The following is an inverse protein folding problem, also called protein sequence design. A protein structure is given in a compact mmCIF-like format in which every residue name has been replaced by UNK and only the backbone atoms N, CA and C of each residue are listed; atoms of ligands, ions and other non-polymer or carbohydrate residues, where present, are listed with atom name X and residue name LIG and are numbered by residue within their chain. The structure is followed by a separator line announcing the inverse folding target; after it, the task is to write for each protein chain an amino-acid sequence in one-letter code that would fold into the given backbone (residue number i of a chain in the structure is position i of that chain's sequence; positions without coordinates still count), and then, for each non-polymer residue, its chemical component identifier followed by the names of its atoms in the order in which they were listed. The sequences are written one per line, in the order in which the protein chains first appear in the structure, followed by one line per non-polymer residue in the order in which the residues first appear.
data_IF_260157768986
#
_entry.id   IF_260157768986
#
_cell.length_a   1.000
_cell.length_b   1.000
_cell.length_c   1.000
_cell.angle_alpha   90.00
_cell.angle_beta   90.00
_cell.angle_gamma   90.00
#
_symmetry.space_group_name_H-M   'P 1'
#
loop_
_entity.id
_entity.type
_entity.pdbx_description
1 polymer ?
#
# COMPACT_ATOMS: atom_id res chain seq x y z
N UNK A 1 4.38 46.39 57.47
CA UNK A 1 4.98 47.42 56.50
C UNK A 1 5.17 45.87 55.70
N UNK A 2 4.72 45.89 54.57
CA UNK A 2 5.15 44.62 53.30
C UNK A 2 6.56 46.14 52.58
N UNK A 3 7.02 45.71 53.08
CA UNK A 3 8.36 46.69 51.68
C UNK A 3 7.95 45.96 50.61
N UNK A 4 8.09 46.47 49.43
CA UNK A 4 7.64 46.29 48.21
C UNK A 4 8.91 46.54 47.65
N UNK A 5 9.97 44.95 47.40
CA UNK A 5 11.33 45.84 46.58
C UNK A 5 11.36 46.48 45.30
N UNK A 6 10.30 47.36 44.77
CA UNK A 6 10.82 48.04 43.36
C UNK A 6 11.20 48.75 43.39
N UNK A 7 11.79 49.36 44.18
CA UNK A 7 12.15 51.27 44.14
C UNK A 7 11.22 52.04 43.62
N UNK A 8 10.53 51.72 43.80
CA UNK A 8 9.24 52.70 43.52
C UNK A 8 8.39 53.65 44.47
N UNK A 9 9.12 55.02 44.32
CA UNK A 9 8.52 55.53 45.59
C UNK A 9 7.01 56.03 45.76
N UNK A 10 6.16 55.88 43.97
CA UNK A 10 4.79 55.98 44.22
C UNK A 10 4.30 54.81 44.21
N UNK A 11 4.98 53.69 44.54
CA UNK A 11 3.95 51.93 44.65
C UNK A 11 3.47 52.35 46.45
N UNK A 12 1.98 52.74 46.33
CA UNK A 12 0.83 52.28 47.50
C UNK A 12 0.88 50.77 47.56
N UNK A 13 1.10 50.46 48.64
CA UNK A 13 1.05 49.28 49.05
C UNK A 13 -0.85 48.69 49.83
N UNK A 14 -1.15 50.21 50.33
CA UNK A 14 -2.35 50.13 50.40
C UNK A 14 -3.33 49.93 50.03
N UNK A 15 -3.71 49.61 48.51
CA UNK A 15 -4.47 49.24 47.50
C UNK A 15 -5.04 47.83 48.00
N UNK A 16 -6.70 47.67 48.54
CA UNK A 16 -7.14 46.72 48.69
C UNK A 16 -7.43 45.59 48.00
N UNK A 17 -7.19 45.80 46.35
CA UNK A 17 -7.09 45.06 45.66
C UNK A 17 -5.45 44.50 44.97
N UNK A 18 -4.66 44.76 45.51
CA UNK A 18 -3.27 43.95 45.70
C UNK A 18 -3.01 42.79 46.35
N UNK A 19 -3.16 42.10 45.89
CA UNK A 19 -3.21 40.51 45.90
C UNK A 19 -1.74 39.78 46.05
N UNK A 20 -1.21 40.55 46.60
CA UNK A 20 0.70 40.43 46.31
C UNK A 20 1.08 40.28 45.07
N UNK A 21 0.11 40.78 43.98
CA UNK A 21 1.23 40.40 42.68
C UNK A 21 1.52 41.66 42.07
N UNK A 22 1.27 42.69 43.15
CA UNK A 22 1.89 44.21 42.56
C UNK A 22 3.13 44.82 41.88
N UNK A 23 3.97 43.85 42.40
CA UNK A 23 5.10 44.12 41.70
C UNK A 23 6.45 43.53 40.53
N UNK A 24 4.95 42.42 39.96
CA UNK A 24 5.70 41.79 38.59
C UNK A 24 5.50 42.55 37.33
N UNK A 25 4.18 43.37 37.43
CA UNK A 25 4.17 44.25 36.22
C UNK A 25 4.54 45.97 36.12
N UNK A 26 4.82 46.28 37.27
CA UNK A 26 5.08 47.73 37.67
C UNK A 26 6.80 48.23 36.54
N UNK A 27 7.83 47.25 36.39
CA UNK A 27 8.90 47.11 35.98
C UNK A 27 8.98 47.79 34.52
N UNK A 28 7.99 47.75 33.92
CA UNK A 28 7.86 48.06 32.51
C UNK A 28 6.71 48.74 32.03
N UNK A 29 5.77 49.05 32.95
CA UNK A 29 4.62 49.77 32.51
C UNK A 29 3.83 49.55 31.32
N UNK A 30 3.35 50.22 30.57
CA UNK A 30 2.43 49.41 29.35
C UNK A 30 4.15 49.27 28.13
N UNK A 31 5.05 49.28 28.76
CA UNK A 31 6.18 49.36 27.43
C UNK A 31 7.16 48.36 27.94
N UNK A 32 6.71 47.23 27.23
CA UNK A 32 7.49 46.25 27.06
C UNK A 32 7.91 46.05 26.18
N UNK A 33 9.88 46.06 26.76
CA UNK A 33 11.15 45.64 26.07
C UNK A 33 11.07 44.40 25.52
N UNK A 34 10.75 43.90 24.38
CA UNK A 34 10.64 42.17 24.29
C UNK A 34 11.77 41.77 23.74
N UNK A 35 12.75 40.97 24.29
CA UNK A 35 14.37 40.69 23.02
C UNK A 35 13.60 39.00 22.93
N UNK A 36 13.68 38.69 21.97
CA UNK A 36 13.84 37.13 21.45
C UNK A 36 15.07 36.28 22.62
N UNK A 37 13.93 35.70 23.42
CA UNK A 37 14.95 34.38 24.58
C UNK A 37 15.35 33.58 23.81
N UNK A 38 14.39 32.63 22.81
CA UNK A 38 14.37 31.81 22.24
C UNK A 38 13.81 31.13 20.83
N UNK A 39 13.67 30.48 19.63
CA UNK A 39 13.00 30.23 19.11
C UNK A 39 12.63 28.20 19.41
N UNK A 40 11.15 28.28 19.07
CA UNK A 40 10.82 27.13 18.74
C UNK A 40 10.55 26.85 17.49
N UNK A 41 11.43 25.62 17.06
CA UNK A 41 11.13 25.38 15.91
C UNK A 41 9.92 25.02 15.20
N UNK A 42 9.11 25.06 14.22
CA UNK A 42 8.16 24.41 13.98
C UNK A 42 8.23 22.25 13.29
N UNK A 43 7.81 21.90 13.85
CA UNK A 43 7.38 20.63 13.58
C UNK A 43 6.50 19.85 12.60
N UNK A 44 6.05 18.93 12.35
CA UNK A 44 5.19 18.29 11.21
C UNK A 44 3.89 18.74 11.99
N UNK A 45 3.65 18.57 13.40
CA UNK A 45 2.26 19.10 13.30
C UNK A 45 2.03 19.82 14.41
N UNK A 46 3.39 20.43 14.86
CA UNK A 46 3.31 21.80 16.03
C UNK A 46 3.82 22.72 14.87
N UNK A 47 2.90 24.22 15.36
CA UNK A 47 3.66 25.64 15.31
C UNK A 47 5.17 25.62 16.18
N UNK A 48 5.78 26.59 15.15
CA UNK A 48 6.45 27.29 15.53
C UNK A 48 6.46 28.42 16.28
N UNK A 49 7.27 29.18 17.18
CA UNK A 49 7.03 30.37 17.72
C UNK A 49 8.64 30.88 18.36
N UNK A 50 8.37 32.42 18.43
CA UNK A 50 9.57 33.01 19.14
C UNK A 50 9.23 32.96 20.28
N UNK A 51 9.98 32.54 21.82
CA UNK A 51 9.72 33.07 22.95
C UNK A 51 10.32 34.02 23.32
N UNK A 52 9.50 35.31 23.46
CA UNK A 52 9.97 36.30 23.81
C UNK A 52 10.18 36.92 25.16
N UNK A 53 11.23 37.60 25.38
CA UNK A 53 11.02 37.88 26.81
C UNK A 53 11.38 39.37 27.12
N UNK A 54 10.68 40.38 28.44
CA UNK A 54 10.79 41.43 28.51
C UNK A 54 12.27 41.71 29.16
N UNK A 55 12.91 42.46 28.74
CA UNK A 55 14.10 42.86 29.40
C UNK A 55 14.10 43.59 31.30
N UNK A 56 13.08 43.85 31.08
CA UNK A 56 12.80 44.83 32.21
C UNK A 56 12.31 43.78 33.75
N UNK A 57 11.38 42.98 33.08
CA UNK A 57 10.52 42.35 34.04
C UNK A 57 10.40 40.88 33.62
N UNK A 58 10.91 40.22 32.36
CA UNK A 58 11.29 38.73 32.64
C UNK A 58 9.91 38.66 32.23
N UNK A 59 8.67 39.19 31.55
CA UNK A 59 7.54 38.37 31.32
C UNK A 59 7.70 37.87 29.98
N UNK A 60 7.01 36.51 29.61
CA UNK A 60 7.86 36.00 28.60
C UNK A 60 6.23 35.85 27.55
N UNK A 61 6.07 35.91 26.49
CA UNK A 61 5.03 35.81 25.27
C UNK A 61 5.52 35.07 24.41
N UNK A 62 4.77 34.64 23.62
CA UNK A 62 5.33 34.06 22.29
C UNK A 62 4.64 34.95 21.28
N UNK A 63 5.28 35.14 20.10
CA UNK A 63 5.29 35.95 18.77
C UNK A 63 6.00 35.42 17.62
N UNK A 64 5.76 35.87 16.73
CA UNK A 64 6.35 35.20 15.13
C UNK A 64 6.15 33.95 15.10
N UNK A 65 4.74 33.33 15.60
CA UNK A 65 4.27 32.17 14.90
C UNK A 65 4.86 31.57 13.37
N UNK A 66 5.00 30.49 13.13
CA UNK A 66 5.27 30.15 11.69
C UNK A 66 4.43 28.86 12.02
N UNK A 67 4.16 28.38 10.85
CA UNK A 67 3.22 27.32 10.26
C UNK A 67 4.20 26.29 10.96
N UNK A 68 3.06 24.70 11.22
CA UNK A 68 3.45 23.36 10.79
C UNK A 68 4.17 23.14 9.83
N UNK A 69 4.76 22.41 9.50
CA UNK A 69 5.59 21.43 8.37
C UNK A 69 5.17 20.87 8.23
N UNK A 70 3.84 20.00 8.23
CA UNK A 70 2.98 19.01 7.69
C UNK A 70 3.66 17.60 7.15
N UNK A 71 3.69 16.75 6.49
CA UNK A 71 4.17 15.82 6.69
C UNK A 71 4.95 15.73 5.15
N UNK A 72 6.01 15.31 4.85
CA UNK A 72 7.00 15.23 3.96
C UNK A 72 7.05 13.50 3.67
N UNK A 73 5.90 13.02 3.06
CA UNK A 73 6.20 11.05 2.49
C UNK A 73 7.07 11.04 1.39
N UNK A 74 7.76 9.74 1.74
CA UNK A 74 8.49 9.06 0.92
C UNK A 74 7.51 8.18 0.71
N UNK A 75 7.40 7.63 -0.57
CA UNK A 75 6.94 6.10 -0.69
C UNK A 75 7.49 5.07 -0.52
N UNK A 76 7.35 3.82 0.23
CA UNK A 76 8.25 2.90 -0.62
C UNK A 76 7.39 1.58 -0.49
N UNK A 77 7.72 0.77 -2.17
CA UNK A 77 6.71 -0.25 -2.39
C UNK A 77 7.40 -1.54 -1.36
N UNK A 78 6.93 -2.22 -0.48
CA UNK A 78 7.27 -3.05 0.60
C UNK A 78 6.61 -4.06 -0.41
N UNK A 79 5.82 -4.64 -1.19
CA UNK A 79 5.42 -5.68 -1.93
C UNK A 79 4.29 -5.01 -3.11
N UNK A 80 4.82 -5.77 -4.55
CA UNK A 80 3.45 -5.45 -5.55
C UNK A 80 2.76 -6.33 -4.82
N UNK A 81 1.14 -5.85 -5.82
CA UNK A 81 0.39 -6.73 -6.08
C UNK A 81 0.23 -7.52 -7.23
N UNK A 82 -0.38 -8.69 -7.11
CA UNK A 82 -0.59 -9.85 -7.84
C UNK A 82 -1.80 -10.34 -7.96
N UNK A 83 -2.18 -11.23 -8.57
CA UNK A 83 -3.92 -11.47 -8.86
C UNK A 83 -3.92 -12.25 -7.76
N UNK A 84 -2.91 -13.17 -6.70
CA UNK A 84 -3.22 -13.78 -5.40
C UNK A 84 -3.25 -12.66 -4.33
N UNK A 85 -1.99 -12.15 -4.63
CA UNK A 85 -1.71 -11.13 -3.29
C UNK A 85 -2.06 -9.63 -3.25
N UNK A 86 -2.66 -8.79 -2.33
CA UNK A 86 -2.42 -7.26 -2.63
C UNK A 86 -1.42 -6.79 -2.01
N UNK A 87 -0.88 -5.75 -3.14
CA UNK A 87 0.09 -4.92 -2.99
C UNK A 87 0.33 -4.25 -1.42
N UNK A 88 1.22 -3.37 -1.20
CA UNK A 88 1.18 -2.87 0.08
C UNK A 88 2.73 -1.90 -0.24
N UNK A 89 1.99 -0.35 0.02
CA UNK A 89 3.11 0.52 0.25
C UNK A 89 3.11 1.48 1.65
N UNK A 90 4.32 2.25 2.10
CA UNK A 90 4.31 2.69 2.87
C UNK A 90 5.23 4.19 2.70
N UNK A 91 4.32 4.82 3.18
CA UNK A 91 4.57 6.32 3.13
C UNK A 91 5.24 6.92 4.45
N UNK A 92 6.56 7.24 4.35
CA UNK A 92 7.66 7.09 5.40
C UNK A 92 7.61 8.83 5.76
N UNK A 93 7.36 9.68 6.58
CA UNK A 93 8.02 11.08 6.81
C UNK A 93 9.39 11.53 7.16
N UNK A 94 9.60 12.09 6.81
CA UNK A 94 11.12 12.52 6.43
C UNK A 94 11.95 13.27 7.63
N UNK A 95 10.53 13.62 8.24
CA UNK A 95 10.76 14.78 9.20
C UNK A 95 10.87 14.37 10.78
N UNK A 96 9.33 13.02 10.67
CA UNK A 96 9.06 12.72 11.87
C UNK A 96 9.04 11.09 11.51
N UNK A 97 8.73 10.19 12.81
CA UNK A 97 8.58 8.58 12.61
C UNK A 97 7.48 8.27 12.35
N UNK A 98 6.58 9.17 11.73
CA UNK A 98 4.95 8.83 11.07
C UNK A 98 5.24 7.86 9.68
N UNK A 99 4.45 6.69 9.67
CA UNK A 99 4.08 6.59 8.79
C UNK A 99 2.71 5.70 8.34
N UNK A 100 2.47 6.03 7.46
CA UNK A 100 1.56 5.62 7.02
C UNK A 100 1.38 4.44 5.96
N UNK A 101 0.14 3.48 5.87
CA UNK A 101 0.31 2.31 5.05
C UNK A 101 -0.81 2.37 4.13
N UNK A 102 -0.15 1.87 3.26
CA UNK A 102 -1.51 1.79 1.71
C UNK A 102 -1.63 0.25 1.23
N UNK A 103 -2.87 -0.36 1.04
CA UNK A 103 -2.86 -1.60 0.57
C UNK A 103 -3.18 -1.52 -0.38
N UNK A 104 -2.92 -1.88 -1.87
CA UNK A 104 -2.85 -2.06 -3.61
C UNK A 104 -4.20 -3.56 -3.14
N UNK A 105 -4.81 -3.22 -4.43
CA UNK A 105 -5.77 -4.27 -4.77
C UNK A 105 -5.07 -5.16 -5.46
N UNK A 106 -5.45 -6.18 -5.20
CA UNK A 106 -5.03 -7.52 -5.96
C UNK A 106 -5.11 -6.53 -7.80
N UNK A 107 -4.17 -7.37 -8.43
CA UNK A 107 -3.78 -7.39 -9.88
C UNK A 107 -5.34 -8.12 -10.59
N UNK A 108 -5.92 -8.23 -11.49
CA UNK A 108 -6.46 -8.52 -12.87
C UNK A 108 -5.70 -9.80 -13.30
N UNK A 109 -6.27 -11.65 -13.32
CA UNK A 109 -5.57 -12.36 -13.99
C UNK A 109 -5.53 -12.00 -15.49
N UNK A 110 -4.34 -12.39 -15.80
CA UNK A 110 -4.04 -12.15 -17.61
C UNK A 110 -3.48 -14.08 -17.54
N UNK A 111 -4.65 -14.33 -18.39
CA UNK A 111 -4.73 -15.85 -19.10
C UNK A 111 -4.03 -15.40 -20.56
N UNK A 112 -3.21 -16.61 -20.77
CA UNK A 112 -2.90 -17.01 -21.64
C UNK A 112 -4.00 -18.14 -22.55
N UNK A 113 -4.39 -18.15 -23.94
CA UNK A 113 -5.27 -19.67 -24.40
C UNK A 113 -4.45 -20.12 -25.07
N UNK A 114 -4.90 -21.84 -24.98
CA UNK A 114 -4.41 -22.41 -26.13
C UNK A 114 -5.77 -23.34 -26.03
N UNK A 115 -5.54 -23.48 -27.49
CA UNK A 115 -6.73 -24.45 -27.87
C UNK A 115 -5.93 -26.18 -28.43
N UNK A 116 -6.47 -26.81 -27.59
CA UNK A 116 -6.40 -28.55 -28.44
C UNK A 116 -7.27 -28.98 -28.69
N UNK A 117 -6.96 -29.54 -29.86
CA UNK A 117 -7.68 -30.04 -30.27
C UNK A 117 -8.56 -31.19 -29.86
N UNK A 118 -9.42 -31.96 -30.00
CA UNK A 118 -10.10 -32.95 -30.14
C UNK A 118 -9.60 -34.26 -30.79
N UNK A 119 -9.20 -35.06 -29.90
CA UNK A 119 -8.69 -36.79 -30.92
C UNK A 119 -9.31 -37.80 -30.60
N UNK A 120 -9.25 -39.04 -30.82
CA UNK A 120 -10.19 -40.15 -31.36
C UNK A 120 -9.74 -40.74 -30.05
N UNK A 121 -8.84 -40.56 -29.20
CA UNK A 121 -8.49 -40.56 -27.51
C UNK A 121 -8.96 -39.52 -26.64
N UNK A 122 -9.20 -38.52 -27.02
CA UNK A 122 -9.76 -37.74 -26.08
C UNK A 122 -10.29 -36.64 -26.19
N UNK A 123 -11.05 -35.75 -25.23
CA UNK A 123 -12.01 -34.64 -25.81
C UNK A 123 -10.78 -33.68 -26.08
N UNK A 124 -11.52 -32.42 -27.52
CA UNK A 124 -11.04 -31.20 -27.40
C UNK A 124 -11.09 -30.04 -26.16
N UNK A 125 -10.60 -29.18 -26.08
CA UNK A 125 -10.75 -27.94 -25.18
C UNK A 125 -10.34 -26.68 -25.47
N UNK A 126 -10.44 -25.90 -24.68
CA UNK A 126 -9.88 -24.26 -24.63
C UNK A 126 -8.72 -24.02 -23.35
N UNK A 127 -7.85 -24.48 -23.01
CA UNK A 127 -7.52 -24.30 -22.02
C UNK A 127 -6.92 -22.61 -22.23
N UNK A 128 -7.62 -22.19 -20.76
CA UNK A 128 -7.03 -20.47 -20.54
C UNK A 128 -5.96 -20.99 -19.17
N UNK A 129 -4.96 -20.02 -19.07
CA UNK A 129 -3.72 -20.27 -17.70
C UNK A 129 -3.39 -19.02 -17.59
N UNK A 130 -3.59 -18.26 -16.32
CA UNK A 130 -2.99 -16.77 -15.78
C UNK A 130 -1.56 -17.38 -15.71
N UNK A 131 -1.00 -16.13 -16.43
CA UNK A 131 0.90 -16.49 -16.48
C UNK A 131 1.44 -16.48 -15.69
N UNK A 132 0.35 -15.16 -14.21
CA UNK A 132 1.73 -15.02 -13.00
C UNK A 132 0.96 -15.99 -11.98
N UNK A 133 -0.42 -16.79 -11.63
CA UNK A 133 -0.33 -17.90 -10.59
C UNK A 133 -0.80 -19.06 -11.27
N UNK A 134 -0.72 -19.31 -12.30
CA UNK A 134 -0.98 -20.72 -12.98
C UNK A 134 -2.43 -21.31 -12.82
N UNK A 135 -3.24 -20.52 -12.54
CA UNK A 135 -4.55 -20.43 -12.55
C UNK A 135 -5.04 -21.28 -13.86
N UNK A 136 -5.79 -22.57 -13.62
CA UNK A 136 -6.22 -22.71 -15.19
C UNK A 136 -7.63 -22.46 -15.39
N UNK A 137 -8.51 -22.54 -16.54
CA UNK A 137 -9.95 -22.86 -16.86
C UNK A 137 -9.97 -23.71 -17.89
N UNK A 138 -11.03 -24.17 -18.04
CA UNK A 138 -11.09 -25.01 -19.41
C UNK A 138 -12.50 -25.17 -19.37
N UNK A 139 -12.43 -24.47 -21.25
CA UNK A 139 -14.08 -23.92 -21.58
C UNK A 139 -13.59 -24.85 -22.84
N UNK A 140 -15.07 -24.60 -23.65
CA UNK A 140 -15.35 -24.96 -25.13
C UNK A 140 -15.12 -26.60 -25.17
N UNK A 141 -15.34 -27.53 -24.36
CA UNK A 141 -15.01 -29.25 -24.33
C UNK A 141 -15.47 -29.64 -25.57
N UNK A 142 -15.35 -30.09 -26.44
CA UNK A 142 -15.91 -31.20 -27.63
C UNK A 142 -15.35 -32.47 -27.40
N UNK A 143 -16.88 -32.98 -28.00
CA UNK A 143 -16.58 -35.04 -27.55
C UNK A 143 -15.41 -35.07 -28.30
N UNK A 144 -14.49 -35.99 -28.18
CA UNK A 144 -13.78 -37.11 -28.84
C UNK A 144 -14.00 -37.46 -30.08
N UNK A 145 -13.51 -37.45 -31.09
CA UNK A 145 -13.51 -38.04 -32.13
C UNK A 145 -13.95 -39.14 -32.89
N UNK A 146 -14.77 -39.90 -33.53
CA UNK A 146 -15.04 -41.42 -33.48
C UNK A 146 -13.72 -41.07 -34.38
N UNK A 147 -13.49 -43.04 -34.30
CA UNK A 147 -12.32 -43.26 -35.01
C UNK A 147 -12.40 -43.86 -36.42
N UNK A 148 -11.29 -43.56 -37.12
CA UNK A 148 -11.20 -43.73 -38.61
C UNK A 148 -10.71 -44.70 -39.01
N UNK A 149 -11.43 -45.94 -39.04
CA UNK A 149 -10.64 -47.30 -39.31
C UNK A 149 -10.58 -47.38 -40.89
N UNK A 150 -8.84 -47.90 -41.51
CA UNK A 150 -8.80 -48.02 -42.13
C UNK A 150 -8.73 -49.61 -42.65
N UNK A 151 -9.18 -50.40 -43.25
CA UNK A 151 -8.92 -52.26 -43.58
C UNK A 151 -8.14 -52.82 -44.18
N UNK A 152 -7.40 -53.96 -43.88
CA UNK A 152 -6.44 -54.19 -44.66
C UNK A 152 -7.05 -55.59 -44.94
N UNK A 153 -6.99 -56.69 -45.90
CA UNK A 153 -7.61 -57.53 -46.03
C UNK A 153 -6.39 -58.44 -46.46
N UNK A 154 -6.15 -59.49 -45.61
CA UNK A 154 -5.23 -60.94 -46.30
C UNK A 154 -6.07 -61.80 -46.77
N UNK A 155 -6.32 -62.50 -48.02
CA UNK A 155 -6.96 -63.61 -48.44
C UNK A 155 -6.54 -64.99 -47.67
N UNK A 156 -7.69 -65.47 -47.34
CA UNK A 156 -7.58 -66.71 -46.92
C UNK A 156 -6.61 -67.67 -47.65
N UNK A 157 -5.33 -68.84 -47.18
CA UNK A 157 -4.81 -69.63 -47.86
C UNK A 157 -5.74 -71.21 -47.65
N UNK A 158 -4.91 -72.05 -48.34
CA UNK A 158 -4.91 -73.48 -47.92
C UNK A 158 -4.64 -74.20 -46.32
N UNK A 159 -3.54 -72.96 -46.05
CA UNK A 159 -2.69 -73.20 -44.75
C UNK A 159 -3.09 -72.56 -43.57
N UNK A 160 -4.15 -71.67 -43.89
CA UNK A 160 -4.72 -70.56 -43.03
C UNK A 160 -5.77 -69.61 -43.41
N UNK A 161 -6.70 -69.03 -42.14
CA UNK A 161 -7.74 -68.39 -42.47
C UNK A 161 -7.41 -66.71 -43.30
N UNK A 162 -8.25 -66.20 -44.00
CA UNK A 162 -8.33 -65.22 -44.20
C UNK A 162 -8.16 -64.06 -42.97
N UNK A 163 -7.96 -63.08 -42.90
CA UNK A 163 -7.65 -62.10 -42.10
C UNK A 163 -7.99 -60.22 -42.28
N UNK A 164 -8.54 -59.42 -41.76
CA UNK A 164 -8.86 -58.50 -41.59
C UNK A 164 -8.73 -57.71 -40.49
N UNK A 165 -7.12 -56.63 -40.68
CA UNK A 165 -6.44 -55.52 -39.61
C UNK A 165 -7.42 -54.27 -39.96
N UNK A 166 -7.91 -53.46 -39.14
CA UNK A 166 -8.54 -52.30 -38.91
C UNK A 166 -7.87 -51.39 -38.31
N UNK A 167 -6.91 -50.27 -38.63
CA UNK A 167 -6.16 -49.43 -38.07
C UNK A 167 -7.01 -48.14 -37.96
N UNK A 168 -6.72 -47.48 -36.82
CA UNK A 168 -7.46 -46.09 -36.60
C UNK A 168 -5.93 -45.24 -37.12
N UNK A 169 -5.98 -44.37 -38.72
CA UNK A 169 -5.66 -43.21 -38.93
C UNK A 169 -4.78 -42.27 -37.70
N UNK A 170 -6.40 -41.93 -37.18
CA UNK A 170 -5.78 -40.74 -36.20
C UNK A 170 -4.82 -41.25 -34.69
N UNK A 171 -4.83 -42.69 -34.37
CA UNK A 171 -4.67 -43.13 -33.19
C UNK A 171 -3.42 -44.36 -33.07
N UNK A 172 -3.69 -44.94 -34.47
CA UNK A 172 -3.00 -46.16 -34.55
C UNK A 172 -3.19 -47.19 -33.89
N UNK A 173 -5.11 -47.06 -33.10
CA UNK A 173 -5.33 -48.38 -32.20
C UNK A 173 -5.77 -49.79 -33.57
N UNK A 174 -5.76 -50.55 -33.56
CA UNK A 174 -6.01 -51.40 -34.23
C UNK A 174 -6.85 -52.66 -33.61
N UNK A 175 -7.57 -53.22 -34.23
CA UNK A 175 -8.31 -54.89 -34.20
C UNK A 175 -8.38 -55.66 -35.54
N UNK A 176 -8.59 -57.19 -35.09
CA UNK A 176 -8.55 -58.38 -36.65
C UNK A 176 -10.29 -58.68 -36.67
N UNK A 177 -10.43 -58.46 -37.45
CA UNK A 177 -11.83 -59.59 -37.51
C UNK A 177 -11.14 -60.78 -38.44
N UNK A 178 -11.96 -61.77 -38.56
CA UNK A 178 -11.65 -62.83 -39.86
C UNK A 178 -12.73 -63.05 -40.46
#
# INVERSE_FOLDING_TARGET
SCACGCGDPDCDCQDPDCDGGCCEDKGCGNDHHFVCHDTVVPTCLALGYNRMMCTGCGKMVKANYKDSLGHAYQSVVVRDATCETPGKTLDICERCVNVKETVLPQTAHEYSTSVIPATCTGPGYTLRECAVCGERHIEDITPALAHNYVSKTTPATCEGGGKTIHICEGCGSRFVTD
#
